data_IF_854970992117
#
_entry.id   IF_854970992117
#
_cell.length_a   1.000
_cell.length_b   1.000
_cell.length_c   1.000
_cell.angle_alpha   90.00
_cell.angle_beta   90.00
_cell.angle_gamma   90.00
#
_symmetry.space_group_name_H-M   'P 1'
#
loop_
_entity.id
_entity.type
_entity.pdbx_description
1 polymer ?
#
# COMPACT_ATOMS: atom_id res chain seq x y z
N UNK A 1 -31.61 35.16 68.01
CA UNK A 1 -31.99 34.40 69.21
C UNK A 1 -31.19 33.08 69.47
N UNK A 2 -30.02 33.09 70.79
CA UNK A 2 -29.51 32.33 70.69
C UNK A 2 -27.91 31.45 70.53
N UNK A 3 -27.08 31.71 70.56
CA UNK A 3 -25.60 31.13 70.98
C UNK A 3 -26.09 29.11 71.39
N UNK A 4 -25.08 28.41 70.65
CA UNK A 4 -24.23 27.67 71.57
C UNK A 4 -22.88 27.89 70.77
N UNK A 5 -22.04 28.29 71.93
CA UNK A 5 -20.42 27.71 71.61
C UNK A 5 -20.21 25.97 72.00
N UNK A 6 -19.34 25.38 71.25
CA UNK A 6 -18.73 24.37 71.93
C UNK A 6 -17.17 24.01 71.80
N UNK A 7 -16.42 24.39 72.39
CA UNK A 7 -15.05 24.20 72.28
C UNK A 7 -14.51 23.11 72.38
N UNK A 8 -14.08 22.43 71.79
CA UNK A 8 -13.03 21.39 72.18
C UNK A 8 -11.49 21.55 71.80
N UNK A 9 -10.53 21.24 72.38
CA UNK A 9 -9.23 20.96 72.81
C UNK A 9 -8.47 20.36 71.79
N UNK A 10 -7.17 21.36 70.96
CA UNK A 10 -6.10 20.55 70.12
C UNK A 10 -5.46 19.48 71.18
N UNK A 11 -5.19 18.68 70.65
CA UNK A 11 -4.38 17.68 70.96
C UNK A 11 -3.35 18.06 69.93
N UNK A 12 -2.01 18.06 70.40
CA UNK A 12 -0.80 17.90 69.24
C UNK A 12 -0.16 16.75 69.61
N UNK A 13 -0.74 16.01 68.41
CA UNK A 13 0.42 14.47 68.29
C UNK A 13 1.64 14.89 67.53
N UNK A 14 2.89 14.87 67.81
CA UNK A 14 4.34 14.72 67.68
C UNK A 14 3.98 13.54 66.38
N UNK A 15 4.01 13.62 64.92
CA UNK A 15 4.57 12.73 64.52
C UNK A 15 6.14 12.69 63.95
N UNK A 16 7.05 11.77 64.81
CA UNK A 16 8.24 11.40 64.28
C UNK A 16 8.14 11.23 62.60
N UNK A 17 8.70 12.21 61.88
CA UNK A 17 9.11 11.25 60.72
C UNK A 17 9.95 10.81 60.43
N UNK A 18 10.04 9.34 59.76
CA UNK A 18 10.84 8.77 59.27
C UNK A 18 11.17 8.96 57.76
N UNK A 19 12.07 9.69 57.63
CA UNK A 19 12.46 10.11 56.11
C UNK A 19 12.82 8.47 55.13
N UNK A 20 12.46 7.79 54.36
CA UNK A 20 13.13 7.28 53.87
C UNK A 20 14.17 7.42 52.52
N UNK A 21 15.41 7.16 52.54
CA UNK A 21 16.04 7.86 51.57
C UNK A 21 15.40 7.41 50.03
N UNK A 22 14.97 8.56 49.23
CA UNK A 22 14.10 8.41 47.92
C UNK A 22 15.87 8.05 46.93
N UNK A 23 16.04 6.93 47.01
CA UNK A 23 17.12 6.44 45.95
C UNK A 23 16.43 6.95 44.04
N UNK A 24 16.99 8.22 44.16
CA UNK A 24 17.06 8.25 42.71
C UNK A 24 17.51 7.85 41.64
N UNK A 25 16.97 7.09 40.81
CA UNK A 25 17.74 6.35 39.68
C UNK A 25 18.36 7.21 38.78
N UNK A 26 19.66 6.60 38.61
CA UNK A 26 20.19 7.74 37.31
C UNK A 26 19.73 8.10 35.98
N UNK A 27 19.59 8.88 35.50
CA UNK A 27 19.17 8.95 34.18
C UNK A 27 19.48 7.57 33.45
N UNK A 28 20.82 6.95 33.60
CA UNK A 28 21.57 6.01 32.97
C UNK A 28 20.15 4.67 33.30
N UNK A 29 19.90 4.40 34.61
CA UNK A 29 19.29 3.51 34.70
C UNK A 29 17.01 3.64 34.30
N UNK A 30 17.06 4.94 34.39
CA UNK A 30 15.99 5.29 33.62
C UNK A 30 16.07 4.97 32.22
N UNK A 31 16.51 5.17 31.59
CA UNK A 31 16.71 4.84 30.14
C UNK A 31 16.83 3.68 29.95
N UNK A 32 17.87 2.65 30.71
CA UNK A 32 17.84 1.37 30.94
C UNK A 32 16.23 0.61 31.08
N UNK A 33 15.80 1.08 31.88
CA UNK A 33 14.34 0.26 32.17
C UNK A 33 13.66 0.98 31.08
N UNK A 34 13.32 1.90 30.74
CA UNK A 34 12.86 2.48 29.36
C UNK A 34 13.04 1.46 28.78
N UNK A 35 14.14 1.35 28.04
CA UNK A 35 15.00 0.39 26.88
C UNK A 35 14.21 -0.93 27.21
N UNK A 36 14.13 -1.73 28.55
CA UNK A 36 14.17 -2.61 28.94
C UNK A 36 12.70 -3.21 28.73
N UNK A 37 11.91 -1.84 29.32
CA UNK A 37 10.61 -2.25 28.73
C UNK A 37 9.79 -2.36 27.29
N UNK A 38 11.03 -1.46 26.64
CA UNK A 38 10.57 -1.33 24.98
C UNK A 38 11.51 -2.60 24.51
N UNK A 39 11.90 -3.57 25.23
CA UNK A 39 12.64 -4.88 24.38
C UNK A 39 11.84 -5.91 25.43
N UNK A 40 10.74 -5.72 26.38
CA UNK A 40 10.11 -6.81 26.73
C UNK A 40 8.75 -6.94 26.22
N UNK A 41 8.19 -6.30 25.15
CA UNK A 41 7.55 -6.58 23.90
C UNK A 41 7.76 -7.96 23.28
N UNK A 42 6.53 -8.82 23.58
CA UNK A 42 6.95 -10.28 23.54
C UNK A 42 6.31 -9.50 21.76
N UNK A 43 7.30 -10.43 21.12
CA UNK A 43 7.83 -10.47 19.92
C UNK A 43 5.63 -10.85 18.44
N UNK A 44 5.04 -9.89 19.08
CA UNK A 44 4.01 -10.19 18.06
C UNK A 44 4.47 -8.93 16.89
N UNK A 45 4.46 -9.92 15.46
CA UNK A 45 4.71 -9.26 14.33
C UNK A 45 3.93 -7.45 13.53
N UNK A 46 4.86 -6.52 14.33
CA UNK A 46 3.94 -5.42 14.14
C UNK A 46 3.83 -5.35 12.75
N UNK A 47 1.88 -5.21 12.53
CA UNK A 47 1.22 -4.43 11.11
C UNK A 47 0.75 -3.35 11.43
N UNK A 48 0.64 -2.76 9.85
CA UNK A 48 -0.36 -2.11 9.76
C UNK A 48 -0.76 -2.01 8.41
N UNK A 49 -1.89 -1.51 8.35
CA UNK A 49 -2.70 -1.66 7.28
C UNK A 49 -3.39 -0.25 6.26
N UNK A 50 -3.49 -0.30 5.30
CA UNK A 50 -4.37 0.85 4.50
C UNK A 50 -5.44 -0.09 3.53
N UNK A 51 -5.75 0.76 3.10
CA UNK A 51 -7.14 0.66 1.65
C UNK A 51 -6.71 0.90 0.28
N UNK A 52 -7.12 0.12 -0.84
CA UNK A 52 -7.34 0.99 -1.99
C UNK A 52 -7.97 0.45 -2.27
N UNK A 53 -8.80 1.96 -3.33
CA UNK A 53 -10.05 1.82 -3.96
C UNK A 53 -9.24 1.83 -5.53
N UNK A 54 -9.61 0.87 -6.38
CA UNK A 54 -9.66 1.25 -7.68
C UNK A 54 -11.08 1.83 -8.49
N UNK A 55 -10.97 2.64 -9.00
CA UNK A 55 -11.98 3.58 -9.78
C UNK A 55 -11.77 4.07 -11.09
N UNK A 56 -12.45 3.64 -11.96
CA UNK A 56 -12.55 3.95 -13.18
C UNK A 56 -13.85 5.35 -12.89
N UNK A 57 -13.58 6.60 -13.25
CA UNK A 57 -13.94 7.70 -13.29
C UNK A 57 -14.78 8.13 -14.73
N UNK A 58 -15.02 7.37 -15.86
CA UNK A 58 -15.80 7.90 -16.85
C UNK A 58 -15.28 9.31 -17.33
N UNK A 59 -14.27 9.22 -17.81
CA UNK A 59 -13.76 10.82 -18.61
C UNK A 59 -14.01 12.02 -17.40
N UNK A 60 -13.59 11.72 -15.80
CA UNK A 60 -14.34 12.75 -14.89
C UNK A 60 -15.53 12.55 -14.35
N UNK A 61 -16.25 11.75 -14.15
CA UNK A 61 -18.17 11.95 -14.40
C UNK A 61 -19.10 12.83 -15.20
N UNK A 62 -17.87 12.90 -16.18
CA UNK A 62 -18.64 14.18 -17.37
C UNK A 62 -19.74 13.25 -18.18
N UNK A 63 -19.85 12.27 -18.08
CA UNK A 63 -20.92 11.69 -18.66
C UNK A 63 -22.08 10.82 -18.25
N UNK A 64 -21.91 11.85 -16.77
CA UNK A 64 -23.53 11.49 -16.09
C UNK A 64 -23.76 12.97 -15.37
N UNK A 65 -25.37 13.30 -15.13
CA UNK A 65 -25.48 14.56 -14.27
C UNK A 65 -25.20 14.43 -13.27
N UNK A 66 -23.98 15.41 -12.56
CA UNK A 66 -23.20 15.39 -11.16
C UNK A 66 -22.58 14.50 -11.18
N UNK A 67 -21.66 13.34 -12.08
CA UNK A 67 -20.98 12.98 -12.10
C UNK A 67 -19.19 13.36 -11.59
N UNK A 68 -19.08 14.17 -11.07
CA UNK A 68 -17.99 15.04 -10.43
C UNK A 68 -18.33 14.37 -9.31
N UNK A 69 -19.49 15.84 -8.74
CA UNK A 69 -19.37 15.62 -7.55
C UNK A 69 -19.75 13.80 -6.40
N UNK A 70 -20.29 13.54 -7.21
CA UNK A 70 -20.61 11.87 -6.90
C UNK A 70 -19.28 11.50 -7.10
N UNK A 71 -18.86 11.48 -7.54
CA UNK A 71 -17.28 10.94 -7.44
C UNK A 71 -16.44 11.47 -6.52
N UNK A 72 -16.68 12.63 -6.00
CA UNK A 72 -16.10 13.44 -4.65
C UNK A 72 -16.42 12.84 -3.28
N UNK A 73 -18.12 12.81 -3.62
CA UNK A 73 -18.90 12.07 -2.54
C UNK A 73 -18.78 10.68 -2.07
N UNK A 74 -18.58 9.69 -3.03
CA UNK A 74 -17.46 8.15 -3.13
C UNK A 74 -16.61 8.11 -2.14
N UNK A 75 -15.26 8.87 -2.69
CA UNK A 75 -14.46 9.15 -2.16
C UNK A 75 -14.37 9.57 -0.79
N UNK A 76 -15.43 10.60 -0.46
CA UNK A 76 -14.99 11.24 1.09
C UNK A 76 -15.73 10.34 1.96
N UNK A 77 -16.95 9.71 1.64
CA UNK A 77 -17.65 9.04 2.53
C UNK A 77 -16.88 7.30 2.85
N UNK A 78 -16.04 6.69 1.50
CA UNK A 78 -15.37 5.73 2.04
C UNK A 78 -14.42 6.19 2.81
N UNK A 79 -13.63 6.97 2.14
CA UNK A 79 -12.51 7.41 3.01
C UNK A 79 -10.99 5.91 3.12
N UNK A 80 -10.84 5.69 1.40
CA UNK A 80 -9.91 4.78 0.93
C UNK A 80 -8.17 5.90 1.60
N UNK A 81 -7.19 4.95 1.81
CA UNK A 81 -6.14 5.50 2.18
C UNK A 81 -5.18 6.14 0.79
N UNK A 82 -6.01 4.81 -0.23
CA UNK A 82 -5.65 5.33 -1.91
C UNK A 82 -6.95 4.72 -2.94
N UNK A 83 -6.87 5.78 -3.46
CA UNK A 83 -7.26 5.74 -4.70
C UNK A 83 -6.26 5.36 -5.92
N UNK A 84 -6.83 4.70 -7.03
CA UNK A 84 -6.26 4.51 -7.77
C UNK A 84 -7.61 4.57 -8.78
N UNK A 85 -7.15 5.92 -10.18
CA UNK A 85 -8.09 6.43 -10.75
C UNK A 85 -7.58 6.48 -12.34
N UNK A 86 -8.71 5.44 -13.24
CA UNK A 86 -9.03 5.54 -14.53
C UNK A 86 -9.68 6.47 -15.26
N UNK A 87 -9.17 7.37 -16.26
CA UNK A 87 -10.44 8.44 -17.29
C UNK A 87 -9.94 9.90 -16.62
N UNK A 88 -8.71 9.68 -15.93
CA UNK A 88 -8.37 11.19 -15.97
C UNK A 88 -8.16 12.34 -17.23
N UNK A 89 -8.96 13.30 -17.32
CA UNK A 89 -8.85 14.19 -18.81
C UNK A 89 -8.16 15.64 -19.02
N UNK A 90 -8.20 16.02 -17.07
CA UNK A 90 -8.15 17.15 -17.41
C UNK A 90 -8.57 18.30 -18.54
N UNK A 91 -10.21 18.29 -18.45
CA UNK A 91 -11.03 18.81 -18.69
C UNK A 91 -10.68 20.39 -19.02
N UNK A 92 -11.24 20.80 -19.74
CA UNK A 92 -10.88 22.66 -20.18
C UNK A 92 -9.66 23.48 -19.02
N UNK A 93 -8.77 22.57 -19.87
CA UNK A 93 -6.99 23.25 -19.02
C UNK A 93 -7.24 23.17 -17.32
N UNK A 94 -8.08 22.20 -16.69
CA UNK A 94 -7.89 21.75 -15.31
C UNK A 94 -7.20 21.36 -15.08
N UNK A 95 -6.64 21.09 -13.87
CA UNK A 95 -5.54 19.61 -13.17
C UNK A 95 -6.85 19.16 -12.36
N UNK A 96 -6.79 18.04 -12.96
CA UNK A 96 -8.07 17.46 -12.18
C UNK A 96 -7.19 16.87 -10.58
N UNK A 97 -6.15 16.62 -10.65
CA UNK A 97 -5.58 16.35 -9.31
C UNK A 97 -5.82 17.41 -8.03
N UNK A 98 -5.30 18.83 -8.59
CA UNK A 98 -6.12 20.20 -7.86
C UNK A 98 -7.29 20.43 -7.29
N UNK A 99 -8.18 19.48 -8.57
CA UNK A 99 -9.42 20.31 -8.59
C UNK A 99 -10.26 19.65 -7.24
N UNK A 100 -10.27 17.54 -7.30
CA UNK A 100 -10.49 16.72 -6.75
C UNK A 100 -9.72 16.64 -5.38
N UNK A 101 -8.50 17.13 -4.84
CA UNK A 101 -8.32 17.43 -3.37
C UNK A 101 -8.64 18.46 -2.59
N UNK A 102 -8.78 19.80 -3.67
CA UNK A 102 -9.79 21.19 -2.85
C UNK A 102 -11.31 20.32 -2.90
N UNK A 103 -11.66 19.64 -3.63
CA UNK A 103 -13.06 19.27 -3.23
C UNK A 103 -13.31 18.56 -2.32
N UNK A 104 -12.24 17.80 -2.10
CA UNK A 104 -12.30 16.56 -0.38
C UNK A 104 -11.84 17.21 0.41
N UNK A 105 -10.83 18.47 0.33
CA UNK A 105 -10.15 19.33 1.19
C UNK A 105 -11.67 19.92 1.90
N UNK A 106 -12.31 20.64 0.91
CA UNK A 106 -14.15 21.41 1.46
C UNK A 106 -14.84 20.49 2.44
N UNK A 107 -14.87 19.29 2.33
CA UNK A 107 -15.60 17.99 2.46
C UNK A 107 -14.68 18.14 3.91
N UNK A 108 -13.83 18.27 4.51
CA UNK A 108 -12.90 17.91 5.62
C UNK A 108 -12.13 16.82 5.41
N UNK A 109 -11.82 16.23 4.23
CA UNK A 109 -10.90 15.01 3.96
C UNK A 109 -9.55 15.41 3.52
N UNK A 110 -8.48 15.09 4.06
CA UNK A 110 -7.09 15.08 3.28
C UNK A 110 -6.17 14.40 2.31
N UNK A 111 -5.86 15.11 1.32
CA UNK A 111 -5.50 14.33 0.20
C UNK A 111 -4.44 14.45 -0.30
N UNK A 112 -3.48 14.12 -1.14
CA UNK A 112 -2.62 14.31 -1.90
C UNK A 112 -2.47 13.73 -2.82
N UNK A 113 -2.31 14.54 -4.27
CA UNK A 113 -2.20 14.19 -5.40
C UNK A 113 -0.92 14.65 -6.10
N UNK A 114 -0.71 14.71 -7.21
CA UNK A 114 0.58 14.70 -8.46
C UNK A 114 -0.32 14.80 -9.81
N UNK A 115 -0.03 15.66 -10.64
CA UNK A 115 -0.86 15.48 -11.67
C UNK A 115 -0.30 14.74 -12.54
N UNK A 116 -1.49 14.40 -13.36
CA UNK A 116 -1.68 12.76 -14.22
C UNK A 116 -2.27 13.23 -15.47
N UNK A 117 -2.06 12.25 -15.96
CA UNK A 117 -3.39 12.12 -17.06
C UNK A 117 -3.78 10.43 -17.46
N UNK A 118 -4.95 10.54 -18.33
CA UNK A 118 -5.60 9.29 -18.19
C UNK A 118 -5.61 8.12 -16.74
N UNK A 119 -4.77 8.54 -16.13
CA UNK A 119 -4.61 7.55 -14.58
C UNK A 119 -4.61 8.40 -13.67
N UNK A 120 -4.28 8.47 -12.53
CA UNK A 120 -4.11 9.12 -11.54
C UNK A 120 -4.07 8.23 -10.04
N UNK A 121 -3.33 8.95 -9.19
CA UNK A 121 -3.61 8.56 -7.92
C UNK A 121 -3.47 9.41 -6.96
N UNK A 122 -4.69 9.52 -5.77
CA UNK A 122 -4.87 9.89 -4.45
C UNK A 122 -4.46 9.21 -3.11
N UNK A 123 -3.55 10.09 -2.61
CA UNK A 123 -3.58 9.42 -1.28
C UNK A 123 -3.40 10.24 -0.16
N UNK A 124 -3.73 9.44 1.26
CA UNK A 124 -4.64 10.38 2.60
C UNK A 124 -2.93 10.57 3.19
N UNK A 125 -1.51 9.84 2.02
CA UNK A 125 -0.37 10.13 2.61
C UNK A 125 0.90 10.88 1.99
N UNK A 126 1.47 11.85 2.75
CA UNK A 126 2.45 12.80 1.69
C UNK A 126 3.10 12.27 0.61
N UNK A 127 3.39 12.95 -0.66
CA UNK A 127 4.23 11.58 -1.69
C UNK A 127 5.45 12.25 -1.79
N UNK A 128 6.41 11.32 -1.29
CA UNK A 128 7.97 11.54 -1.87
C UNK A 128 8.04 11.18 -3.29
N UNK A 129 7.80 10.85 -3.82
CA UNK A 129 8.23 10.44 -5.41
C UNK A 129 6.99 10.24 -6.31
N UNK A 130 7.00 10.64 -7.85
CA UNK A 130 5.70 9.68 -7.86
C UNK A 130 6.31 10.01 -10.15
N UNK A 131 5.73 9.43 -10.88
CA UNK A 131 6.86 9.73 -12.39
C UNK A 131 5.18 8.51 -13.22
N UNK A 132 5.14 9.18 -13.92
CA UNK A 132 4.11 8.54 -15.35
C UNK A 132 5.34 7.94 -16.30
N UNK A 133 4.25 6.75 -17.13
CA UNK A 133 5.18 6.17 -18.11
C UNK A 133 4.25 5.02 -19.02
N UNK A 134 4.33 4.77 -20.18
CA UNK A 134 3.45 3.97 -20.76
C UNK A 134 2.20 3.97 -20.30
N UNK A 135 1.01 3.23 -19.77
CA UNK A 135 -0.08 3.24 -19.68
C UNK A 135 -0.20 3.65 -17.67
N UNK A 136 0.65 4.35 -16.94
CA UNK A 136 0.69 4.34 -15.60
C UNK A 136 1.05 5.15 -15.11
N UNK A 137 0.56 5.49 -13.47
CA UNK A 137 0.78 6.79 -13.11
C UNK A 137 1.76 6.01 -11.92
N UNK A 138 2.47 6.31 -11.32
CA UNK A 138 3.44 5.66 -10.06
C UNK A 138 3.30 6.81 -9.09
N UNK A 139 3.23 6.27 -7.65
CA UNK A 139 2.93 7.28 -6.20
C UNK A 139 4.16 6.67 -5.31
N UNK A 140 4.80 7.05 -4.98
CA UNK A 140 5.50 6.79 -3.41
C UNK A 140 5.19 7.32 -2.40
N UNK A 141 4.92 6.91 -0.89
CA UNK A 141 4.56 6.86 0.20
C UNK A 141 5.64 6.26 0.83
N UNK A 142 5.09 6.96 2.02
CA UNK A 142 4.88 6.04 3.57
C UNK A 142 4.09 6.10 4.56
N UNK A 143 3.41 4.59 4.78
CA UNK A 143 2.29 4.51 5.62
C UNK A 143 2.52 4.54 6.74
N UNK A 144 3.74 3.73 7.24
CA UNK A 144 4.41 4.56 8.44
C UNK A 144 5.39 4.61 8.57
N UNK A 145 6.80 5.33 9.09
CA UNK A 145 8.04 5.65 8.92
C UNK A 145 8.73 4.46 8.32
N UNK A 146 9.76 4.98 7.62
CA UNK A 146 10.48 3.44 7.22
C UNK A 146 9.80 2.28 6.21
N UNK A 147 8.50 3.05 6.19
CA UNK A 147 7.85 1.48 5.16
C UNK A 147 7.32 2.10 4.06
N UNK A 148 8.23 2.22 3.04
CA UNK A 148 7.87 2.59 1.71
C UNK A 148 6.32 1.58 1.22
N UNK A 149 5.20 2.30 0.56
CA UNK A 149 4.32 1.97 -0.18
C UNK A 149 4.32 2.65 -1.64
N UNK A 150 4.30 1.78 -3.01
CA UNK A 150 4.19 2.39 -3.91
C UNK A 150 2.69 1.56 -4.84
N UNK A 151 1.87 3.11 -4.91
CA UNK A 151 0.89 2.63 -5.21
C UNK A 151 0.90 3.05 -7.16
N UNK A 152 0.78 2.28 -7.80
CA UNK A 152 0.49 2.22 -9.28
C UNK A 152 -0.54 2.14 -9.86
N UNK A 153 -1.12 3.39 -10.82
CA UNK A 153 -2.38 3.31 -11.33
C UNK A 153 -2.52 3.01 -12.79
N UNK A 154 -2.98 2.23 -13.62
CA UNK A 154 -2.89 1.96 -14.73
C UNK A 154 -4.54 1.88 -15.47
N UNK A 155 -4.09 2.47 -16.81
CA UNK A 155 -5.40 1.75 -17.59
C UNK A 155 -5.02 1.80 -18.81
N UNK A 156 -4.90 0.10 -19.40
CA UNK A 156 -4.50 -0.31 -20.26
C UNK A 156 -5.40 0.10 -21.72
N UNK A 157 -4.82 -0.20 -22.76
CA UNK A 157 -5.25 -0.19 -23.92
C UNK A 157 -6.61 -0.96 -24.32
N UNK A 158 -7.57 0.02 -24.64
CA UNK A 158 -9.21 -0.64 -24.54
C UNK A 158 -9.99 -1.27 -26.06
N UNK A 159 -8.57 -0.79 -27.17
CA UNK A 159 -8.89 -1.83 -28.55
C UNK A 159 -8.16 -3.11 -28.39
N UNK A 160 -9.04 -3.80 -29.31
CA UNK A 160 -9.41 -5.27 -29.57
C UNK A 160 -9.40 -5.97 -28.47
N UNK A 161 -10.88 -5.44 -27.62
CA UNK A 161 -11.27 -6.04 -26.96
C UNK A 161 -12.20 -7.41 -27.18
N UNK A 162 -11.01 -8.95 -27.32
CA UNK A 162 -11.41 -9.74 -27.67
C UNK A 162 -12.30 -10.61 -27.15
N UNK A 163 -12.62 -10.33 -25.75
CA UNK A 163 -13.94 -10.85 -25.26
C UNK A 163 -15.30 -10.64 -26.14
N UNK A 164 -15.14 -9.74 -27.09
CA UNK A 164 -16.35 -9.27 -27.79
C UNK A 164 -16.80 -10.68 -28.77
N UNK A 165 -15.64 -11.48 -29.26
CA UNK A 165 -15.36 -12.34 -30.22
C UNK A 165 -16.73 -13.64 -30.00
N UNK A 166 -16.41 -14.20 -28.68
CA UNK A 166 -17.82 -15.36 -28.48
C UNK A 166 -18.88 -14.67 -28.28
N UNK A 167 -18.96 -13.38 -27.68
CA UNK A 167 -20.00 -12.72 -27.71
C UNK A 167 -20.95 -12.22 -29.03
N UNK A 168 -20.25 -12.15 -30.37
CA UNK A 168 -20.77 -12.39 -31.34
C UNK A 168 -19.99 -10.67 -32.02
N UNK A 169 -19.32 -9.75 -31.66
CA UNK A 169 -18.82 -8.87 -31.87
C UNK A 169 -17.36 -8.28 -32.41
N UNK A 170 -17.59 -7.73 -33.42
CA UNK A 170 -16.07 -7.07 -33.82
C UNK A 170 -15.04 -6.65 -32.50
N UNK A 171 -14.04 -7.10 -32.07
CA UNK A 171 -13.40 -6.59 -31.30
C UNK A 171 -12.52 -5.48 -31.39
N UNK A 172 -12.71 -4.76 -32.89
CA UNK A 172 -11.96 -3.34 -32.92
C UNK A 172 -13.35 -1.91 -32.93
N UNK A 173 -14.19 -3.17 -34.00
CA UNK A 173 -15.23 -1.88 -34.55
C UNK A 173 -16.85 -1.57 -33.91
N UNK A 174 -16.86 -3.11 -32.73
CA UNK A 174 -17.81 -3.50 -31.68
C UNK A 174 -19.58 -3.43 -32.67
N UNK A 175 -18.95 -3.56 -33.87
CA UNK A 175 -20.11 -4.36 -34.74
C UNK A 175 -20.71 -5.54 -34.43
N UNK A 176 -22.00 -6.21 -34.82
CA UNK A 176 -22.08 -7.50 -34.64
C UNK A 176 -21.71 -7.85 -35.86
N UNK A 177 -21.21 -9.04 -35.20
CA UNK A 177 -20.72 -10.64 -36.96
C UNK A 177 -21.93 -11.53 -36.85
N UNK A 178 -21.87 -11.77 -38.10
CA UNK A 178 -22.55 -12.46 -38.63
C UNK A 178 -22.71 -13.97 -37.93
N UNK A 179 -21.78 -14.29 -37.13
CA UNK A 179 -21.48 -15.58 -36.04
C UNK A 179 -20.24 -15.39 -34.76
N UNK A 180 -20.86 -15.86 -33.95
CA UNK A 180 -19.65 -15.62 -32.44
C UNK A 180 -18.74 -16.33 -33.29
N UNK A 181 -17.20 -15.75 -32.88
CA UNK A 181 -16.36 -16.36 -32.95
C UNK A 181 -15.72 -17.00 -31.83
N UNK A 182 -15.36 -18.59 -31.39
CA UNK A 182 -15.31 -19.20 -30.45
C UNK A 182 -13.94 -19.86 -30.46
N UNK A 183 -13.35 -19.79 -31.76
CA UNK A 183 -11.70 -19.92 -31.47
C UNK A 183 -10.81 -19.57 -31.32
N UNK A 184 -10.29 -19.95 -29.65
CA UNK A 184 -9.48 -19.63 -28.55
C UNK A 184 -8.21 -18.96 -29.50
N UNK A 185 -7.79 -19.49 -30.08
CA UNK A 185 -6.41 -18.73 -30.87
C UNK A 185 -6.58 -17.76 -31.87
N UNK A 186 -7.85 -17.79 -32.57
CA UNK A 186 -8.28 -16.17 -32.92
C UNK A 186 -8.15 -15.02 -31.88
N UNK A 187 -8.98 -15.57 -30.76
CA UNK A 187 -9.62 -14.72 -29.37
C UNK A 187 -8.17 -14.04 -29.08
N UNK A 188 -6.79 -14.99 -28.35
CA UNK A 188 -5.56 -14.73 -27.82
C UNK A 188 -4.84 -13.33 -29.28
N UNK A 189 -4.51 -14.44 -30.51
CA UNK A 189 -4.12 -13.39 -30.77
C UNK A 189 -4.69 -11.90 -31.50
N UNK A 190 -6.09 -11.76 -31.33
CA UNK A 190 -6.93 -10.88 -31.54
C UNK A 190 -6.69 -9.83 -29.97
N UNK A 191 -6.18 -10.23 -28.67
CA UNK A 191 -6.22 -9.67 -27.95
C UNK A 191 -4.62 -9.02 -27.86
N UNK A 192 -3.45 -9.93 -28.38
CA UNK A 192 -2.56 -9.48 -28.52
C UNK A 192 -1.87 -8.74 -29.49
N UNK A 193 -2.84 -8.23 -30.09
CA UNK A 193 -2.62 -6.59 -30.97
C UNK A 193 -2.82 -5.92 -30.45
N UNK A 194 -2.97 -5.67 -28.96
CA UNK A 194 -3.65 -4.78 -28.15
C UNK A 194 -2.00 -4.22 -28.13
N UNK A 195 -2.18 -2.61 -27.35
CA UNK A 195 -0.95 -2.41 -26.67
C UNK A 195 -0.23 -3.07 -25.38
N UNK A 196 -1.72 -3.80 -24.81
CA UNK A 196 -1.58 -4.63 -23.40
C UNK A 196 -0.72 -4.88 -23.49
N UNK A 197 -0.11 -6.24 -24.04
CA UNK A 197 0.97 -6.92 -23.57
C UNK A 197 2.26 -6.29 -23.91
N UNK A 198 2.47 -5.13 -24.39
CA UNK A 198 3.39 -4.44 -23.82
C UNK A 198 3.51 -3.55 -22.84
N UNK A 199 2.14 -3.10 -22.28
CA UNK A 199 2.22 -2.33 -21.24
C UNK A 199 2.25 -2.74 -20.08
N UNK A 200 1.78 -4.18 -19.98
CA UNK A 200 2.08 -4.91 -18.70
C UNK A 200 3.76 -5.40 -18.71
N UNK A 201 4.35 -5.21 -19.69
CA UNK A 201 5.98 -5.59 -19.95
C UNK A 201 6.72 -4.28 -19.46
N UNK A 202 6.24 -2.78 -19.51
CA UNK A 202 6.64 -1.86 -18.95
C UNK A 202 6.48 -1.55 -17.53
N UNK A 203 4.77 -1.89 -17.01
CA UNK A 203 4.81 -2.10 -15.37
C UNK A 203 5.88 -3.09 -14.78
N UNK A 204 6.15 -4.38 -15.40
CA UNK A 204 6.99 -5.33 -14.58
C UNK A 204 8.31 -5.20 -14.68
N UNK A 205 9.07 -4.09 -15.60
CA UNK A 205 10.39 -3.41 -15.58
C UNK A 205 10.30 -2.47 -14.62
N UNK A 206 9.53 -1.80 -14.33
CA UNK A 206 9.46 -0.81 -13.31
C UNK A 206 9.31 -1.57 -11.94
N UNK A 207 8.23 -1.84 -11.78
CA UNK A 207 7.68 -3.02 -10.48
C UNK A 207 9.06 -3.41 -9.87
N UNK A 208 10.05 -4.27 -10.59
CA UNK A 208 11.12 -4.89 -10.15
C UNK A 208 12.06 -4.05 -10.00
N UNK A 209 12.26 -3.06 -9.91
CA UNK A 209 12.87 -1.83 -9.39
C UNK A 209 12.39 -1.28 -7.64
N UNK A 210 11.32 -1.58 -8.21
CA UNK A 210 10.50 -1.22 -6.24
C UNK A 210 10.46 -2.20 -5.66
N UNK A 211 10.34 -3.61 -6.19
CA UNK A 211 10.51 -4.61 -5.55
C UNK A 211 12.29 -5.02 -4.71
N UNK A 212 12.63 -4.82 -5.59
CA UNK A 212 14.72 -5.11 -4.93
C UNK A 212 14.83 -4.51 -4.43
N UNK A 213 14.40 -2.69 -4.02
CA UNK A 213 14.59 -1.85 -3.11
C UNK A 213 13.71 -2.29 -1.94
N UNK A 214 12.81 -3.38 -1.82
CA UNK A 214 12.19 -3.61 -0.64
C UNK A 214 10.88 -2.83 -0.31
N UNK A 215 9.75 -2.18 -1.24
CA UNK A 215 9.15 -1.89 -0.80
C UNK A 215 7.67 -2.32 -1.18
N UNK A 216 6.54 -2.05 -0.58
CA UNK A 216 5.56 -2.96 -1.35
C UNK A 216 4.64 -2.15 -2.22
N UNK A 217 4.47 -3.22 -3.30
CA UNK A 217 3.92 -2.97 -4.54
C UNK A 217 2.49 -3.22 -5.11
N UNK A 218 1.45 -1.97 -5.10
CA UNK A 218 0.40 -1.88 -5.68
C UNK A 218 0.01 -1.89 -6.81
N UNK A 219 -1.03 -2.53 -7.49
CA UNK A 219 -1.31 -2.07 -8.84
C UNK A 219 -2.62 -2.10 -8.87
N UNK A 220 -2.95 -1.17 -8.96
CA UNK A 220 -4.59 -0.91 -9.12
C UNK A 220 -4.46 -0.53 -10.57
N UNK A 221 -6.15 -0.45 -11.22
CA UNK A 221 -6.15 0.00 -12.49
C UNK A 221 -7.32 -1.12 -13.79
N UNK A 222 -8.26 0.20 -14.37
CA UNK A 222 -8.93 -0.70 -15.47
C UNK A 222 -7.96 -1.50 -16.56
N UNK A 223 -7.96 -2.28 -16.43
CA UNK A 223 -7.18 -3.22 -17.70
C UNK A 223 -7.55 -3.22 -19.32
N UNK A 224 -8.82 -3.19 -19.27
CA UNK A 224 -9.28 -3.44 -20.35
C UNK A 224 -9.47 -4.57 -21.24
N UNK A 225 -9.20 -5.68 -20.05
CA UNK A 225 -8.93 -7.01 -20.35
C UNK A 225 -9.88 -8.00 -19.48
N UNK A 226 -10.49 -9.36 -19.62
CA UNK A 226 -10.80 -9.83 -18.10
C UNK A 226 -9.63 -10.61 -17.86
N UNK A 227 -10.01 -11.66 -16.88
CA UNK A 227 -9.00 -11.75 -15.89
C UNK A 227 -8.86 -13.60 -16.41
N UNK A 228 -7.68 -14.35 -16.55
CA UNK A 228 -7.48 -15.48 -16.89
C UNK A 228 -8.38 -16.27 -15.50
N UNK A 229 -8.07 -15.75 -14.47
CA UNK A 229 -8.78 -16.59 -13.58
C UNK A 229 -10.47 -16.38 -13.37
N UNK A 230 -11.23 -15.81 -14.48
CA UNK A 230 -12.25 -15.97 -14.47
C UNK A 230 -13.03 -16.03 -15.58
N UNK A 231 -12.11 -16.56 -17.09
CA UNK A 231 -12.79 -17.18 -18.26
C UNK A 231 -12.11 -19.36 -18.00
N UNK A 232 -12.51 -19.66 -16.68
CA UNK A 232 -12.08 -20.96 -17.03
C UNK A 232 -13.01 -21.81 -17.38
N UNK A 233 -12.88 -23.18 -17.33
CA UNK A 233 -13.74 -24.17 -17.61
C UNK A 233 -15.09 -24.19 -16.62
N UNK A 234 -15.14 -23.83 -15.51
CA UNK A 234 -16.29 -23.32 -14.51
C UNK A 234 -17.56 -22.69 -15.11
N UNK A 235 -17.06 -21.27 -15.94
CA UNK A 235 -18.11 -20.57 -16.40
C UNK A 235 -18.21 -20.33 -17.76
N UNK A 236 -17.29 -21.26 -18.97
CA UNK A 236 -17.41 -20.74 -19.77
C UNK A 236 -18.63 -21.22 -20.65
N UNK A 237 -19.72 -21.69 -20.20
CA UNK A 237 -21.02 -21.68 -21.03
C UNK A 237 -22.07 -20.18 -20.11
N UNK A 238 -21.54 -19.57 -19.29
CA UNK A 238 -22.34 -18.56 -18.42
C UNK A 238 -21.39 -17.16 -18.98
N UNK A 239 -22.74 -16.03 -19.00
CA UNK A 239 -21.95 -14.97 -19.32
C UNK A 239 -21.61 -14.60 -21.19
N UNK A 240 -22.08 -15.34 -22.11
CA UNK A 240 -22.28 -15.15 -23.66
C UNK A 240 -20.73 -15.94 -23.76
N UNK A 241 -19.55 -16.80 -22.55
CA UNK A 241 -18.52 -17.42 -23.40
C UNK A 241 -18.77 -17.98 -24.18
N UNK A 242 -19.66 -19.09 -24.58
CA UNK A 242 -19.93 -19.79 -25.42
C UNK A 242 -18.44 -21.10 -25.57
N UNK A 243 -18.44 -21.27 -24.54
CA UNK A 243 -17.63 -22.65 -23.76
C UNK A 243 -15.81 -22.54 -24.67
N UNK A 244 -16.38 -21.12 -24.62
CA UNK A 244 -14.24 -20.71 -24.41
C UNK A 244 -13.83 -20.56 -23.21
N UNK A 245 -12.66 -20.82 -23.39
CA UNK A 245 -11.75 -20.94 -21.94
C UNK A 245 -10.54 -20.04 -22.35
N UNK A 246 -9.96 -19.13 -21.91
CA UNK A 246 -9.09 -18.03 -22.38
C UNK A 246 -8.25 -17.50 -21.30
N UNK A 247 -6.88 -17.81 -21.45
CA UNK A 247 -5.88 -17.64 -20.28
C UNK A 247 -5.11 -15.78 -21.21
N UNK A 248 -6.14 -15.01 -20.54
CA UNK A 248 -6.03 -13.67 -21.00
C UNK A 248 -4.77 -13.12 -20.11
N UNK A 249 -3.90 -12.66 -21.51
CA UNK A 249 -2.37 -12.39 -21.07
C UNK A 249 -1.78 -11.43 -20.32
N UNK A 250 -2.71 -10.24 -20.29
CA UNK A 250 -2.34 -9.41 -19.06
C UNK A 250 -2.23 -10.17 -17.44
N UNK A 251 -3.23 -10.86 -17.15
CA UNK A 251 -3.49 -11.18 -15.55
C UNK A 251 -2.60 -12.24 -15.26
N UNK A 252 -2.52 -13.44 -16.26
CA UNK A 252 -1.82 -14.49 -16.53
C UNK A 252 -0.05 -14.28 -16.49
N UNK A 253 0.38 -12.79 -17.13
CA UNK A 253 1.58 -12.64 -16.95
C UNK A 253 1.90 -12.08 -15.61
N UNK A 254 1.24 -10.93 -14.57
CA UNK A 254 1.24 -10.84 -13.65
C UNK A 254 1.38 -11.69 -13.05
N UNK A 255 0.22 -12.74 -12.65
CA UNK A 255 0.33 -13.99 -11.48
C UNK A 255 1.56 -14.41 -11.75
N UNK A 256 2.03 -14.74 -12.72
CA UNK A 256 3.52 -15.56 -13.29
C UNK A 256 4.62 -14.64 -12.92
N UNK A 257 4.51 -13.40 -12.43
CA UNK A 257 5.76 -12.54 -12.07
C UNK A 257 5.36 -12.43 -10.54
N UNK A 258 4.44 -13.28 -9.91
CA UNK A 258 4.53 -12.84 -8.16
C UNK A 258 3.30 -12.24 -8.02
N UNK A 259 2.94 -11.49 -8.78
CA UNK A 259 1.33 -10.63 -8.31
C UNK A 259 -0.19 -11.34 -7.69
N UNK A 260 -0.47 -10.92 -7.37
CA UNK A 260 -1.59 -11.78 -6.94
C UNK A 260 -2.65 -10.67 -6.85
N UNK A 261 -3.98 -11.09 -7.73
CA UNK A 261 -5.52 -10.44 -7.63
C UNK A 261 -5.82 -10.41 -6.21
N UNK A 262 -5.96 -9.38 -5.92
CA UNK A 262 -6.35 -9.27 -4.39
C UNK A 262 -7.90 -9.84 -3.79
N UNK A 263 -8.80 -9.65 -5.14
CA UNK A 263 -10.33 -10.30 -4.98
C UNK A 263 -10.58 -11.75 -5.27
N UNK A 264 -9.75 -12.13 -6.41
CA UNK A 264 -9.38 -13.66 -6.04
C UNK A 264 -8.72 -14.46 -5.31
N UNK A 265 -7.76 -13.38 -4.62
CA UNK A 265 -7.51 -14.62 -3.57
C UNK A 265 -8.16 -14.95 -1.94
N UNK A 266 -9.39 -13.84 -2.41
CA UNK A 266 -10.46 -13.82 -1.26
C UNK A 266 -11.38 -14.65 -1.44
N UNK A 267 -11.77 -14.46 -2.80
CA UNK A 267 -13.15 -15.32 -3.39
C UNK A 267 -12.52 -15.96 -4.92
N UNK A 268 -12.07 -17.20 -4.72
CA UNK A 268 -11.55 -18.29 -5.66
C UNK A 268 -12.11 -18.90 -6.45
N UNK A 269 -13.67 -18.73 -5.99
CA UNK A 269 -14.97 -19.21 -7.01
C UNK A 269 -15.49 -18.41 -7.64
N UNK A 270 -14.69 -18.07 -9.18
CA UNK A 270 -15.49 -16.98 -9.32
C UNK A 270 -16.89 -17.37 -10.41
N UNK A 271 -17.51 -18.62 -10.10
CA UNK A 271 -18.91 -18.76 -10.48
C UNK A 271 -20.22 -18.12 -9.31
N UNK A 272 -19.38 -18.58 -7.96
CA UNK A 272 -20.42 -17.26 -7.05
C UNK A 272 -20.17 -16.54 -6.83
N UNK A 273 -19.06 -15.90 -6.78
CA UNK A 273 -18.29 -14.44 -6.83
C UNK A 273 -17.45 -13.68 -7.72
N UNK A 274 -18.44 -13.88 -9.13
CA UNK A 274 -17.61 -12.93 -10.32
C UNK A 274 -17.18 -12.11 -10.25
N UNK A 275 -17.56 -10.81 -9.47
CA UNK A 275 -16.70 -9.52 -9.13
C UNK A 275 -16.66 -8.74 -9.99
N UNK A 276 -17.78 -8.70 -11.05
CA UNK A 276 -17.84 -8.39 -12.09
C UNK A 276 -18.15 -6.75 -11.91
N UNK A 277 -17.05 -5.79 -12.55
CA UNK A 277 -17.40 -4.15 -12.79
C UNK A 277 -17.73 -3.76 -13.69
N UNK A 278 -17.34 -4.28 -15.12
CA UNK A 278 -18.13 -3.87 -16.56
C UNK A 278 -19.46 -5.16 -16.49
N UNK A 279 -20.54 -4.03 -17.33
CA UNK A 279 -20.88 -2.86 -17.09
C UNK A 279 -21.65 -2.69 -15.62
N UNK A 280 -21.87 -1.14 -15.58
CA UNK A 280 -22.53 -0.96 -14.38
C UNK A 280 -23.69 0.20 -14.91
N UNK A 281 -23.96 0.66 -15.90
CA UNK A 281 -24.51 1.92 -16.45
C UNK A 281 -25.43 1.66 -18.04
N UNK A 282 -24.09 1.13 -18.74
CA UNK A 282 -24.93 1.00 -19.94
C UNK A 282 -23.70 -0.32 -21.01
N UNK A 283 -24.57 -0.92 -21.70
CA UNK A 283 -24.29 -2.10 -22.49
C UNK A 283 -23.21 -1.59 -23.91
N UNK A 284 -22.14 -1.71 -24.45
CA UNK A 284 -21.89 -1.30 -26.20
C UNK A 284 -22.02 -2.74 -26.71
N UNK A 285 -22.66 -3.69 -26.33
CA UNK A 285 -23.17 -5.10 -27.27
C UNK A 285 -24.27 -5.23 -26.26
N UNK A 286 -25.70 -5.18 -26.84
CA UNK A 286 -26.51 -4.75 -26.32
C UNK A 286 -27.49 -5.77 -26.64
N UNK A 287 -26.89 -6.73 -27.71
CA UNK A 287 -27.45 -8.02 -27.44
C UNK A 287 -26.74 -9.53 -26.95
N UNK A 288 -25.73 -9.27 -26.39
CA UNK A 288 -24.92 -9.90 -25.65
C UNK A 288 -24.67 -9.64 -23.98
N UNK A 289 -24.55 -10.56 -23.53
CA UNK A 289 -24.19 -10.41 -21.60
C UNK A 289 -22.75 -10.21 -21.62
N UNK A 290 -22.40 -8.89 -21.78
CA UNK A 290 -20.44 -8.37 -21.58
C UNK A 290 -20.00 -8.41 -20.10
N UNK A 291 -20.92 -8.97 -19.46
CA UNK A 291 -20.26 -8.55 -17.67
C UNK A 291 -19.06 -9.05 -17.87
N UNK A 292 -17.82 -8.52 -17.42
CA UNK A 292 -16.79 -9.34 -17.41
C UNK A 292 -16.07 -8.41 -15.99
N UNK A 293 -15.39 -8.55 -15.33
CA UNK A 293 -14.37 -8.04 -13.88
C UNK A 293 -13.29 -7.69 -14.82
N UNK A 294 -13.00 -6.45 -15.16
CA UNK A 294 -11.90 -5.28 -15.93
C UNK A 294 -10.96 -4.58 -14.84
N UNK A 295 -11.81 -4.05 -13.70
CA UNK A 295 -10.71 -3.46 -12.70
C UNK A 295 -10.70 -4.24 -11.78
N UNK A 296 -8.87 -4.08 -11.52
CA UNK A 296 -8.49 -5.11 -10.73
C UNK A 296 -7.89 -4.15 -9.71
N UNK A 297 -7.25 -4.95 -8.50
CA UNK A 297 -6.00 -4.26 -7.72
C UNK A 297 -4.71 -5.49 -7.44
N UNK A 298 -4.18 -5.68 -8.16
CA UNK A 298 -2.93 -6.69 -7.92
C UNK A 298 -1.95 -6.58 -6.80
N UNK A 299 -1.45 -7.07 -6.00
CA UNK A 299 -0.36 -6.81 -4.99
C UNK A 299 0.96 -8.14 -5.27
N UNK A 300 2.41 -7.37 -5.19
CA UNK A 300 3.40 -7.99 -5.37
C UNK A 300 3.38 -9.08 -3.80
N UNK A 301 2.85 -9.98 -4.11
CA UNK A 301 3.62 -10.90 -2.36
C UNK A 301 4.55 -11.47 -2.49
N UNK A 302 5.78 -10.47 -1.55
CA UNK A 302 6.97 -10.75 -0.46
C UNK A 302 6.69 -11.53 0.31
N UNK A 303 5.86 -12.42 0.90
CA UNK A 303 5.37 -12.87 1.80
C UNK A 303 4.83 -11.93 3.28
N UNK A 304 5.45 -10.81 3.01
CA UNK A 304 4.79 -10.18 4.49
C UNK A 304 3.17 -9.29 4.16
N UNK A 305 2.87 -9.30 3.08
CA UNK A 305 1.81 -8.34 3.03
C UNK A 305 0.96 -9.65 2.70
N UNK A 306 -0.60 -9.20 3.05
CA UNK A 306 -1.91 -10.07 2.92
C UNK A 306 -2.71 -9.40 2.57
N UNK A 307 -3.80 -9.58 1.60
CA UNK A 307 -5.21 -9.33 1.61
C UNK A 307 -6.15 -9.13 2.70
N UNK A 308 -6.92 -8.77 3.97
CA UNK A 308 -7.74 -8.89 4.84
C UNK A 308 -9.30 -8.52 4.68
N UNK A 309 -9.59 -7.50 3.61
CA UNK A 309 -10.90 -7.61 2.99
C UNK A 309 -11.03 -7.08 1.10
N UNK A 310 -12.09 -7.24 0.49
CA UNK A 310 -11.94 -6.85 -0.66
C UNK A 310 -13.56 -7.00 -1.55
N UNK A 311 -14.13 -5.88 -2.02
CA UNK A 311 -15.77 -6.05 -2.43
C UNK A 311 -15.74 -4.94 -3.42
N UNK A 312 -17.12 -4.99 -4.04
CA UNK A 312 -17.17 -4.41 -5.04
C UNK A 312 -18.21 -3.29 -4.56
N UNK A 313 -17.40 -1.70 -5.25
CA UNK A 313 -18.10 -0.70 -4.75
C UNK A 313 -19.12 -0.15 -5.88
N UNK A 314 -20.16 -0.15 -5.68
CA UNK A 314 -21.38 0.90 -6.68
C UNK A 314 -22.47 0.23 -6.87
N UNK A 315 -23.56 0.17 -7.64
CA UNK A 315 -24.57 -0.60 -7.89
C UNK A 315 -24.57 -1.83 -7.51
N UNK A 316 -25.46 -2.48 -6.48
CA UNK A 316 -25.75 -3.87 -6.60
C UNK A 316 -25.95 -4.97 -7.78
N UNK A 317 -27.11 -3.98 -9.00
CA UNK A 317 -27.70 -4.42 -10.33
C UNK A 317 -26.34 -4.22 -10.89
N UNK A 318 -26.55 -5.17 -11.99
CA UNK A 318 -25.70 -5.10 -13.29
C UNK A 318 -26.74 -5.04 -14.59
N UNK A 319 -25.55 -4.77 -15.56
CA UNK A 319 -26.54 -4.88 -17.07
C UNK A 319 -26.35 -6.05 -17.85
N UNK A 320 -27.22 -6.68 -18.54
CA UNK A 320 -27.54 -7.35 -19.23
C UNK A 320 -28.12 -7.42 -20.64
N UNK A 321 -27.55 -7.37 -21.97
CA UNK A 321 -28.52 -7.15 -22.86
C UNK A 321 -28.85 -5.90 -23.04
N UNK A 322 -27.71 -4.80 -22.62
CA UNK A 322 -28.81 -3.25 -22.15
C UNK A 322 -29.99 -3.06 -21.38
N UNK A 323 -30.20 -4.14 -20.25
CA UNK A 323 -31.18 -3.96 -19.61
C UNK A 323 -30.17 -4.14 -17.73
N UNK A 324 -30.88 -3.28 -17.15
CA UNK A 324 -30.30 -3.38 -15.44
C UNK A 324 -31.13 -4.78 -15.06
N UNK A 325 -30.45 -5.84 -14.15
CA UNK A 325 -30.78 -6.46 -13.71
C UNK A 325 -30.38 -6.78 -12.09
N UNK A 326 -31.19 -7.21 -11.68
CA UNK A 326 -30.48 -7.58 -9.88
C UNK A 326 -29.14 -8.38 -10.25
N UNK A 327 -28.41 -8.16 -9.69
CA UNK A 327 -27.04 -8.82 -9.07
C UNK A 327 -27.84 -9.93 -8.66
N UNK A 328 -27.38 -11.83 -8.88
CA UNK A 328 -27.06 -12.75 -8.00
C UNK A 328 -26.46 -13.24 -7.27
N UNK A 329 -25.28 -13.07 -7.34
CA UNK A 329 -24.13 -13.43 -7.19
C UNK A 329 -23.85 -13.10 -5.39
N UNK A 330 -23.17 -13.65 -4.91
CA UNK A 330 -22.24 -13.58 -3.44
C UNK A 330 -21.35 -12.88 -3.22
N UNK A 331 -21.46 -12.20 -4.51
CA UNK A 331 -20.40 -10.72 -4.81
C UNK A 331 -21.17 -9.80 -3.29
N UNK A 332 -19.86 -9.74 -2.42
CA UNK A 332 -19.79 -8.38 -1.39
C UNK A 332 -20.09 -6.67 -1.75
N UNK A 333 -20.90 -6.39 -1.78
CA UNK A 333 -20.97 -4.73 -2.30
C UNK A 333 -21.32 -4.00 -1.20
N UNK A 334 -20.80 -2.47 -1.95
CA UNK A 334 -20.90 -1.60 -1.04
C UNK A 334 -21.53 -0.46 -2.25
N UNK A 335 -23.18 -0.36 -1.79
CA UNK A 335 -24.01 0.52 -2.68
C UNK A 335 -23.33 1.90 -2.50
N UNK A 336 -23.30 2.48 -3.11
CA UNK A 336 -23.50 4.64 -3.14
C UNK A 336 -24.71 4.57 -2.70
N UNK A 337 -25.10 6.04 -1.97
CA UNK A 337 -25.81 6.62 -0.96
C UNK A 337 -26.30 7.58 -2.54
N UNK A 338 -25.90 8.11 -3.04
CA UNK A 338 -26.51 9.02 -4.52
C UNK A 338 -26.70 8.10 -5.73
N UNK A 339 -26.33 8.68 -6.79
CA UNK A 339 -25.70 8.73 -7.79
C UNK A 339 -24.37 7.99 -8.46
N UNK A 340 -24.66 7.03 -9.03
CA UNK A 340 -23.22 6.46 -9.19
C UNK A 340 -22.49 6.99 -10.33
N UNK A 341 -21.45 7.44 -10.37
CA UNK A 341 -21.09 8.38 -11.38
C UNK A 341 -20.08 7.91 -12.93
N UNK A 342 -20.28 6.44 -12.74
CA UNK A 342 -19.41 6.02 -14.06
C UNK A 342 -20.31 4.67 -14.92
N UNK A 343 -20.26 4.02 -15.48
CA UNK A 343 -19.94 2.88 -16.18
C UNK A 343 -19.56 1.83 -15.66
N UNK A 344 -18.58 1.79 -14.88
CA UNK A 344 -17.85 0.98 -14.07
C UNK A 344 -18.26 0.64 -12.53
N UNK A 345 -18.11 -0.17 -12.06
CA UNK A 345 -17.88 -0.72 -10.83
C UNK A 345 -16.64 -0.18 -9.81
N UNK A 346 -16.27 -0.01 -9.01
CA UNK A 346 -14.87 0.30 -8.16
C UNK A 346 -14.90 -1.15 -7.72
N UNK A 347 -13.39 -1.37 -7.28
CA UNK A 347 -12.66 -2.83 -6.58
C UNK A 347 -12.34 -2.09 -5.20
N UNK A 348 -12.74 -2.20 -4.17
CA UNK A 348 -12.12 -2.13 -2.66
C UNK A 348 -11.34 -3.23 -1.93
N UNK A 349 -10.01 -3.09 -1.80
CA UNK A 349 -9.15 -3.99 -1.00
C UNK A 349 -8.61 -3.69 0.07
N UNK A 350 -8.04 -4.18 1.19
CA UNK A 350 -7.95 -3.80 2.34
C UNK A 350 -6.53 -4.64 2.40
N UNK A 351 -4.84 -4.16 3.19
CA UNK A 351 -4.15 -4.60 2.72
C UNK A 351 -3.53 -4.92 4.36
N UNK A 352 -2.72 -5.76 4.85
CA UNK A 352 -2.27 -5.98 5.91
C UNK A 352 -0.35 -6.43 6.01
N UNK A 353 -0.28 -5.37 5.96
CA UNK A 353 1.70 -5.74 6.26
C UNK A 353 1.97 -5.68 7.24
N UNK A 354 3.09 -6.91 7.54
CA UNK A 354 4.25 -7.10 8.31
C UNK A 354 5.15 -5.98 8.49
N UNK A 355 5.61 -5.34 9.38
CA UNK A 355 6.65 -4.47 9.21
C UNK A 355 7.85 -5.65 9.97
N UNK A 356 8.85 -5.62 8.78
CA UNK A 356 10.10 -6.40 9.10
C UNK A 356 10.59 -6.44 9.99
N UNK A 357 10.56 -7.35 11.29
CA UNK A 357 11.31 -6.71 12.47
C UNK A 357 13.05 -6.90 12.05
N UNK A 358 13.31 -5.45 12.43
CA UNK A 358 14.88 -5.54 12.35
C UNK A 358 15.43 -6.04 13.43
N UNK A 359 16.05 -7.09 13.02
CA UNK A 359 17.00 -8.43 14.01
C UNK A 359 18.26 -7.91 13.99
N UNK A 360 18.59 -6.33 13.36
CA UNK A 360 20.16 -5.89 13.30
C UNK A 360 20.14 -6.13 15.16
N UNK A 361 21.93 -6.46 15.10
CA UNK A 361 22.25 -6.33 16.56
C UNK A 361 23.69 -5.78 16.12
N UNK A 362 23.84 -5.25 17.08
CA UNK A 362 25.51 -4.87 17.43
C UNK A 362 25.73 -4.95 19.16
N UNK A 363 27.00 -5.68 19.11
CA UNK A 363 27.57 -6.19 20.26
C UNK A 363 28.94 -5.76 20.54
N UNK A 364 28.99 -5.64 22.03
CA UNK A 364 30.79 -5.15 22.12
C UNK A 364 30.92 -6.24 22.89
N UNK A 365 32.38 -6.72 22.64
CA UNK A 365 33.11 -7.72 23.79
C UNK A 365 33.29 -7.31 25.16
N UNK A 366 33.22 -5.82 25.49
CA UNK A 366 33.39 -5.36 26.68
C UNK A 366 32.54 -4.37 26.73
N UNK A 367 32.09 -3.88 28.25
CA UNK A 367 31.48 -2.67 29.05
C UNK A 367 32.43 -1.66 29.43
N UNK A 368 33.85 -1.41 29.09
CA UNK A 368 34.52 -0.35 29.50
C UNK A 368 35.94 -1.03 28.93
N UNK A 369 36.66 0.24 28.46
CA UNK A 369 37.68 -0.37 27.47
C UNK A 369 38.90 0.80 28.21
N UNK A 370 40.01 0.82 28.50
CA UNK A 370 40.91 1.94 28.27
C UNK A 370 41.02 2.77 27.14
N UNK A 371 41.97 3.72 27.33
CA UNK A 371 41.99 4.90 25.84
C UNK A 371 42.91 4.15 25.17
N UNK A 372 42.85 4.06 23.97
CA UNK A 372 43.18 3.53 22.49
C UNK A 372 43.33 2.06 22.51
N UNK A 373 42.42 1.29 23.48
CA UNK A 373 42.19 0.21 23.51
C UNK A 373 40.93 -0.25 22.68
N UNK A 374 41.65 -1.29 21.70
CA UNK A 374 40.47 -2.12 20.57
C UNK A 374 39.09 -2.32 21.01
N UNK A 375 38.15 -1.70 20.78
CA UNK A 375 36.99 -1.80 20.91
C UNK A 375 36.57 -2.70 19.96
N UNK A 376 35.90 -3.81 19.84
CA UNK A 376 35.41 -5.08 19.04
C UNK A 376 33.82 -4.59 19.14
N UNK A 377 33.47 -4.25 18.03
CA UNK A 377 32.38 -4.19 17.64
C UNK A 377 31.69 -5.19 16.48
N UNK A 378 31.02 -6.63 16.73
CA UNK A 378 30.08 -7.18 16.20
C UNK A 378 29.01 -7.31 15.85
N UNK A 379 28.46 -7.40 15.14
CA UNK A 379 27.00 -6.96 14.10
C UNK A 379 26.56 -8.17 13.20
N UNK A 380 25.07 -8.67 13.35
CA UNK A 380 24.30 -9.13 12.55
C UNK A 380 23.80 -8.81 12.29
N UNK A 381 22.73 -9.17 10.91
CA UNK A 381 21.09 -9.03 9.89
C UNK A 381 21.12 -7.36 9.91
N UNK A 382 22.00 -6.53 9.56
CA UNK A 382 22.28 -5.16 8.97
C UNK A 382 22.01 -5.41 7.90
N UNK A 383 21.80 -3.69 7.35
CA UNK A 383 21.53 -3.54 6.28
C UNK A 383 22.54 -4.21 5.21
N UNK A 384 21.81 -4.50 3.70
CA UNK A 384 22.56 -4.70 2.96
C UNK A 384 22.82 -3.23 1.75
N UNK A 385 22.50 -2.60 2.54
CA UNK A 385 23.22 -1.21 1.68
C UNK A 385 24.73 -1.20 2.03
N UNK A 386 25.29 -0.47 0.83
CA UNK A 386 27.02 -0.79 0.87
C UNK A 386 27.23 0.72 1.70
N UNK A 387 26.63 1.53 2.23
CA UNK A 387 26.63 2.22 2.83
C UNK A 387 26.27 2.70 4.37
N UNK A 388 25.40 1.34 4.60
CA UNK A 388 25.27 1.02 6.19
C UNK A 388 26.75 1.21 6.87
N UNK A 389 26.27 1.60 8.11
CA UNK A 389 27.45 2.12 8.77
C UNK A 389 27.44 1.91 10.45
N UNK A 390 28.26 1.72 11.32
CA UNK A 390 28.19 2.35 12.53
C UNK A 390 29.67 3.22 13.23
N UNK A 391 28.52 4.22 14.01
CA UNK A 391 29.74 5.04 14.64
C UNK A 391 29.53 4.96 16.18
N UNK A 392 29.90 5.44 16.91
CA UNK A 392 30.70 5.67 18.68
C UNK A 392 30.25 7.12 18.81
N UNK A 393 29.09 7.43 19.57
CA UNK A 393 28.76 8.63 20.24
C UNK A 393 29.01 8.76 21.35
N UNK A 394 29.32 10.12 21.70
CA UNK A 394 29.32 10.15 23.22
C UNK A 394 27.32 10.36 23.86
N UNK A 395 27.62 9.92 25.56
CA UNK A 395 25.93 9.75 25.82
C UNK A 395 25.22 11.38 26.15
N UNK A 396 24.32 11.24 25.38
CA UNK A 396 23.55 12.65 25.31
C UNK A 396 23.82 13.21 24.07
N UNK A 397 24.85 12.82 23.03
CA UNK A 397 24.76 13.12 21.85
C UNK A 397 23.68 12.46 20.86
N UNK A 398 23.01 13.44 20.00
CA UNK A 398 21.91 12.50 18.93
C UNK A 398 22.82 12.42 17.29
N UNK A 399 22.81 11.26 16.74
CA UNK A 399 22.70 11.32 15.29
C UNK A 399 22.40 12.25 14.54
N UNK A 400 22.95 12.84 13.75
CA UNK A 400 22.83 13.58 12.60
C UNK A 400 22.20 15.25 12.72
N UNK A 401 22.64 15.25 14.61
CA UNK A 401 22.89 16.42 15.16
C UNK A 401 24.10 16.95 15.17
N UNK A 402 24.64 16.03 16.43
CA UNK A 402 26.21 15.39 16.91
C UNK A 402 27.45 14.47 15.42
N UNK A 403 28.44 14.95 15.54
CA UNK A 403 29.49 14.28 14.54
C UNK A 403 29.28 13.02 15.92
N UNK A 404 29.65 11.59 15.14
CA UNK A 404 30.10 11.07 15.96
C UNK A 404 31.72 10.69 16.30
N UNK A 405 31.98 10.13 17.29
CA UNK A 405 33.49 9.94 18.02
C UNK A 405 34.35 9.09 16.94
N UNK A 406 34.01 8.37 16.56
CA UNK A 406 34.48 6.67 15.39
C UNK A 406 33.42 6.85 14.57
N UNK A 407 33.09 5.92 13.21
CA UNK A 407 32.24 5.24 12.08
C UNK A 407 33.28 4.67 11.54
N UNK A 408 32.84 4.02 11.10
CA UNK A 408 32.80 2.65 9.79
C UNK A 408 31.51 2.12 8.64
N UNK A 409 31.87 2.36 7.79
CA UNK A 409 30.89 1.45 6.82
C UNK A 409 30.84 -0.38 7.34
N UNK A 410 30.05 -0.93 7.40
CA UNK A 410 29.67 -2.04 7.90
C UNK A 410 30.28 -3.20 6.24
N UNK A 411 30.08 -2.86 4.74
CA UNK A 411 30.70 -3.06 3.93
C UNK A 411 29.57 -4.71 3.34
N UNK A 412 28.82 -4.93 4.55
CA UNK A 412 28.33 -6.33 4.89
C UNK A 412 27.05 -6.99 6.00
N UNK A 413 26.25 -7.27 5.65
CA UNK A 413 25.00 -7.65 6.70
C UNK A 413 25.33 -8.41 7.83
N UNK A 414 26.94 -9.42 8.19
CA UNK A 414 27.56 -9.23 9.53
C UNK A 414 28.85 -9.35 9.58
N UNK A 415 29.37 -9.32 10.46
CA UNK A 415 30.84 -9.01 10.58
C UNK A 415 31.28 -8.61 12.01
N UNK A 416 32.51 -8.16 12.30
CA UNK A 416 32.74 -7.34 13.43
C UNK A 416 33.63 -6.09 12.60
N UNK A 417 33.74 -4.57 13.26
CA UNK A 417 34.65 -3.67 13.01
C UNK A 417 35.34 -3.24 14.49
N UNK A 418 36.49 -2.85 13.87
CA UNK A 418 37.45 -2.21 15.54
C UNK A 418 37.42 -1.18 15.21
N UNK A 419 37.37 -0.28 16.93
CA UNK A 419 37.47 1.29 17.17
C UNK A 419 38.56 1.40 18.02
N UNK A 420 38.67 2.53 18.14
CA UNK A 420 39.65 2.91 19.14
C UNK A 420 39.57 4.64 19.54
N UNK A 421 39.21 4.70 21.31
CA UNK A 421 39.00 6.25 21.44
C UNK A 421 39.84 6.91 22.42
N UNK A 422 40.59 7.94 22.06
CA UNK A 422 41.27 8.28 22.89
C UNK A 422 41.01 9.66 24.08
N UNK A 423 39.66 10.04 24.20
CA UNK A 423 39.02 10.78 25.18
C UNK A 423 38.30 9.50 25.93
N UNK A 424 38.39 10.07 27.21
CA UNK A 424 37.96 9.47 28.44
C UNK A 424 36.18 10.38 28.31
N UNK A 425 35.28 8.98 28.81
CA UNK A 425 33.67 9.60 28.96
C UNK A 425 32.75 8.03 28.98
N UNK A 426 31.63 8.02 28.86
CA UNK A 426 30.91 7.41 28.78
C UNK A 426 30.08 7.55 27.08
N UNK A 427 30.13 6.70 26.78
CA UNK A 427 29.55 6.49 25.17
C UNK A 427 28.35 5.40 24.27
N UNK A 428 28.01 5.01 23.28
CA UNK A 428 27.18 4.90 23.14
C UNK A 428 27.73 3.79 21.19
N UNK A 429 27.51 3.01 21.15
CA UNK A 429 27.53 2.55 19.32
C UNK A 429 26.40 2.13 18.91
N UNK A 430 26.00 2.72 17.88
CA UNK A 430 24.59 2.79 17.05
C UNK A 430 25.05 2.04 15.84
N UNK A 431 24.07 1.48 15.36
CA UNK A 431 24.03 0.84 13.50
C UNK A 431 23.27 1.44 12.59
N UNK A 432 23.28 1.79 12.04
CA UNK A 432 21.90 2.64 10.98
C UNK A 432 22.32 2.10 9.36
N UNK A 433 20.98 2.32 9.05
CA UNK A 433 21.24 1.02 7.40
C UNK A 433 21.56 1.97 6.39
N UNK A 434 21.96 3.01 5.81
CA UNK A 434 22.10 3.39 4.90
C UNK A 434 23.22 4.70 5.12
N UNK A 435 23.60 5.50 4.39
CA UNK A 435 23.98 6.69 4.63
C UNK A 435 23.41 7.49 5.31
N UNK A 436 22.04 7.38 5.75
CA UNK A 436 21.73 8.47 6.95
C UNK A 436 21.88 8.38 7.92
N UNK A 437 20.96 8.31 9.25
CA UNK A 437 20.85 8.32 10.53
C UNK A 437 19.46 7.50 11.29
N UNK A 438 19.09 6.61 10.59
CA UNK A 438 18.15 5.57 10.64
C UNK A 438 18.73 4.74 11.28
N UNK A 439 18.88 4.13 12.72
CA UNK A 439 19.36 3.57 13.75
C UNK A 439 18.23 2.33 13.19
N UNK A 440 19.27 0.98 13.25
CA UNK A 440 18.77 -0.32 12.73
C UNK A 440 19.02 -1.43 14.08
N UNK A 441 19.28 -1.11 15.00
CA UNK A 441 20.11 -1.96 16.12
C UNK A 441 19.51 -0.89 17.42
N UNK A 442 19.35 -1.41 18.58
CA UNK A 442 19.39 -0.85 19.51
C UNK A 442 21.06 -0.84 20.04
N UNK A 443 21.16 0.95 20.55
CA UNK A 443 22.16 1.18 21.29
C UNK A 443 23.11 0.55 22.16
N UNK A 444 24.24 -0.09 22.19
CA UNK A 444 25.16 -0.52 23.11
C UNK A 444 25.92 0.88 24.03
N UNK A 445 26.01 0.69 25.26
CA UNK A 445 26.13 1.72 26.20
C UNK A 445 27.65 1.25 26.66
N UNK A 446 29.07 2.32 27.05
CA UNK A 446 29.88 1.13 27.92
C UNK A 446 30.67 2.62 27.86
N UNK A 447 31.78 2.35 28.46
CA UNK A 447 32.85 3.60 29.06
C UNK A 447 34.17 3.31 28.30
N UNK A 448 34.91 4.77 28.22
CA UNK A 448 36.11 4.10 27.89
C UNK A 448 37.19 5.60 29.13
N UNK A 449 38.26 5.19 29.67
CA UNK A 449 38.42 5.57 30.75
C UNK A 449 40.19 4.86 30.83
N UNK A 450 40.70 5.47 31.98
CA UNK A 450 42.39 4.50 32.19
C UNK A 450 42.44 3.82 32.76
#
# INVERSE_FOLDING_TARGET
MKKHLFSTTLAVASLVSCSRPEIHASAAELEAKQYALQSKSTSEDQTYSFSVMQFNIWQEGTQVSGGYDAIVNEIADREPDFVTLSEVRNYNNTSFDQRIVASLKAKGKTYYASRSEDNGVLSKYPIKEYSAFSAYHRLVTEVVPGNEVVIYSGHLDYTHYAVYYPRGYDPVTFKELPAPVTDVTKITEMNDQSKRPQQIQDFLTRAKQDIASGKVVILGGDFNEASHLDWTEAVKNLYDHRGTVVNWSSTATLSKAGFKDSYRVLYPDEVNYPGFTWPAQSSWTPKSDERDRIDYIFYYDNGNISVSDSYIVGPKNTVVKNISVPETSKDKFSEPKGIWPTDHKAVWSTFKVKIPQNNAKVTLNKSSYKLNEAIQASFSNGSSDPKAWIGIYKQGQTPGTNYSAKWQYTNSINGTLNFALDTPGSYYISFFKDNGYTEIAPRVYFTCGN
#
